data_IF_208776943827
#
_entry.id   IF_208776943827
#
_cell.length_a   1.000
_cell.length_b   1.000
_cell.length_c   1.000
_cell.angle_alpha   90.00
_cell.angle_beta   90.00
_cell.angle_gamma   90.00
#
_symmetry.space_group_name_H-M   'P 1'
#
loop_
_entity.id
_entity.type
_entity.pdbx_description
1 polymer ?
#
# COMPACT_ATOMS: atom_id res chain seq x y z
N UNK A 1 -18.16 -0.26 16.46
CA UNK A 1 -16.87 -1.47 15.65
C UNK A 1 -17.78 -1.17 14.33
N UNK A 2 -17.01 -1.53 13.43
CA UNK A 2 -17.53 -1.82 11.73
C UNK A 2 -18.41 -2.86 11.81
N UNK A 3 -19.51 -3.05 11.26
CA UNK A 3 -20.58 -4.40 11.35
C UNK A 3 -20.55 -4.26 9.95
N UNK A 4 -19.81 -4.15 8.87
CA UNK A 4 -19.70 -4.70 7.33
C UNK A 4 -18.35 -5.10 7.82
N UNK A 5 -18.18 -6.03 6.25
CA UNK A 5 -17.25 -6.63 6.08
C UNK A 5 -16.77 -6.20 4.53
N UNK A 6 -15.48 -6.23 4.67
CA UNK A 6 -14.37 -5.97 2.93
C UNK A 6 -15.07 -6.39 1.88
N UNK A 7 -15.87 -5.52 0.94
CA UNK A 7 -16.49 -6.30 -0.47
C UNK A 7 -15.69 -6.95 -0.88
N UNK A 8 -16.66 -8.30 -1.54
CA UNK A 8 -15.83 -9.14 -2.18
C UNK A 8 -14.63 -8.97 -3.25
N UNK A 9 -13.76 -9.10 -2.84
CA UNK A 9 -12.83 -9.22 -4.21
C UNK A 9 -11.51 -8.81 -3.11
N UNK A 10 -11.01 -7.77 -2.11
CA UNK A 10 -10.91 -8.28 -1.24
C UNK A 10 -9.93 -9.03 -0.30
N UNK A 11 -8.70 -9.59 -0.47
CA UNK A 11 -7.86 -10.61 0.01
C UNK A 11 -6.73 -10.19 1.06
N UNK A 12 -7.24 -11.13 2.39
CA UNK A 12 -6.12 -10.68 3.35
C UNK A 12 -4.49 -11.05 2.65
N UNK A 13 -3.30 -9.86 3.08
CA UNK A 13 -2.02 -10.22 2.92
C UNK A 13 -1.44 -10.77 3.94
N UNK A 14 -1.82 -11.06 5.29
CA UNK A 14 -1.35 -11.70 6.45
C UNK A 14 -0.83 -10.18 7.30
N UNK A 15 -0.44 -11.36 8.32
CA UNK A 15 0.13 -10.22 9.68
C UNK A 15 1.39 -9.69 8.89
N UNK A 16 2.10 -8.21 9.58
CA UNK A 16 2.80 -7.06 9.42
C UNK A 16 3.88 -7.40 10.71
N UNK A 17 5.02 -7.41 10.35
CA UNK A 17 5.89 -7.76 11.53
C UNK A 17 5.52 -6.37 12.95
N UNK A 18 6.05 -5.26 11.64
CA UNK A 18 5.80 -4.13 13.18
C UNK A 18 5.01 -3.31 12.65
N UNK A 19 3.87 -3.43 11.70
CA UNK A 19 2.90 -2.71 11.36
C UNK A 19 3.11 -1.86 10.17
N UNK A 20 2.23 -1.05 10.45
CA UNK A 20 2.88 -0.07 8.42
C UNK A 20 2.78 1.41 9.21
N UNK A 21 3.72 2.03 8.41
CA UNK A 21 3.72 3.48 8.37
C UNK A 21 3.20 4.31 7.21
N UNK A 22 2.10 4.96 7.47
CA UNK A 22 1.72 5.80 6.52
C UNK A 22 1.87 7.24 6.41
N UNK A 23 2.78 7.71 5.12
CA UNK A 23 3.67 9.19 5.20
C UNK A 23 2.46 10.26 4.21
N UNK A 24 2.69 11.05 4.41
CA UNK A 24 1.62 12.33 3.92
C UNK A 24 2.46 13.39 3.55
N UNK A 25 3.18 13.29 2.71
CA UNK A 25 3.61 14.29 2.41
C UNK A 25 3.05 15.40 1.57
N UNK A 26 3.47 17.16 1.94
CA UNK A 26 2.87 18.30 1.27
C UNK A 26 3.73 19.21 1.23
N UNK A 27 4.10 19.34 -0.40
CA UNK A 27 4.41 20.40 -0.71
C UNK A 27 3.85 21.69 -0.82
N UNK A 28 4.53 22.71 -0.29
CA UNK A 28 3.63 24.17 -0.60
C UNK A 28 5.18 25.10 -0.59
N UNK A 29 4.22 26.00 -1.59
CA UNK A 29 5.35 27.40 -2.42
C UNK A 29 4.79 28.37 -1.85
N UNK A 30 5.35 29.80 -1.45
CA UNK A 30 4.70 30.63 -0.92
C UNK A 30 4.71 31.54 -2.66
N UNK A 31 4.01 32.35 -2.40
CA UNK A 31 3.17 33.35 -3.62
C UNK A 31 3.52 34.81 -2.63
N UNK A 32 5.32 35.35 -3.25
CA UNK A 32 5.56 36.51 -2.87
C UNK A 32 5.43 37.53 -3.54
N UNK A 33 4.85 38.95 -3.23
CA UNK A 33 4.95 40.24 -4.10
C UNK A 33 6.05 41.29 -3.55
N UNK A 34 7.09 41.93 -3.94
CA UNK A 34 8.08 42.91 -3.65
C UNK A 34 7.80 44.22 -2.43
N UNK A 35 6.32 44.58 -2.91
CA UNK A 35 5.49 45.00 -2.31
C UNK A 35 5.14 44.72 -0.42
N UNK A 36 5.00 43.81 -0.45
CA UNK A 36 5.15 42.54 0.93
C UNK A 36 6.40 42.62 1.69
N UNK A 37 6.45 42.11 2.82
CA UNK A 37 7.05 42.22 3.97
C UNK A 37 7.01 40.21 3.85
N UNK A 38 5.79 40.20 4.28
CA UNK A 38 4.84 38.62 4.58
C UNK A 38 4.48 37.95 2.86
N UNK A 39 4.69 36.84 2.76
CA UNK A 39 3.76 35.80 2.15
C UNK A 39 2.49 36.31 2.05
N UNK A 40 2.13 36.42 1.00
CA UNK A 40 0.36 36.76 0.28
C UNK A 40 -0.13 35.81 0.92
N UNK A 41 0.82 34.29 0.41
CA UNK A 41 -0.30 32.90 0.37
C UNK A 41 1.02 32.26 0.19
N UNK A 42 0.06 30.77 1.10
CA UNK A 42 1.06 28.96 0.92
C UNK A 42 -0.02 28.58 0.24
N UNK A 43 0.80 28.25 -1.36
CA UNK A 43 -0.29 27.19 -2.25
C UNK A 43 0.67 25.86 -2.02
N UNK A 44 -0.57 25.09 -1.95
CA UNK A 44 0.01 23.51 -1.87
C UNK A 44 0.38 23.39 -3.82
N UNK A 45 1.75 22.76 -3.56
CA UNK A 45 1.84 22.35 -5.67
C UNK A 45 2.44 20.98 -5.37
N UNK A 46 2.43 20.40 -4.58
CA UNK A 46 2.28 18.51 -4.11
C UNK A 46 1.94 17.82 -3.48
N UNK A 47 1.43 17.04 -3.68
CA UNK A 47 1.19 16.27 -2.02
C UNK A 47 1.63 14.38 -3.06
N UNK A 48 2.26 13.87 -2.08
CA UNK A 48 3.01 12.30 -2.31
C UNK A 48 2.30 11.43 -0.94
N UNK A 49 1.77 10.49 -1.43
CA UNK A 49 1.31 9.63 0.20
C UNK A 49 1.94 8.17 -0.62
N UNK A 50 2.58 7.87 0.69
CA UNK A 50 3.12 6.49 0.77
C UNK A 50 3.05 5.55 1.83
N UNK A 51 2.27 4.48 1.67
CA UNK A 51 2.59 3.09 2.98
C UNK A 51 3.41 2.03 2.50
N UNK A 52 4.11 2.12 4.06
CA UNK A 52 5.90 1.38 4.01
C UNK A 52 5.20 0.25 4.96
N UNK A 53 5.14 -1.17 4.81
CA UNK A 53 4.89 -2.09 5.72
C UNK A 53 6.06 -3.34 5.32
N UNK A 54 5.94 -4.46 6.25
CA UNK A 54 6.72 -6.01 6.11
C UNK A 54 5.90 -7.05 6.40
N UNK A 55 5.36 -7.34 5.16
CA UNK A 55 4.45 -8.68 5.82
C UNK A 55 5.46 -9.64 5.61
N UNK A 56 4.76 -10.58 6.97
CA UNK A 56 5.98 -12.00 7.02
C UNK A 56 5.38 -13.11 6.66
N UNK A 57 4.37 -13.14 5.93
CA UNK A 57 3.55 -13.88 4.57
C UNK A 57 4.28 -13.90 3.13
N UNK A 58 5.42 -14.68 3.22
CA UNK A 58 6.23 -15.20 2.10
C UNK A 58 5.58 -16.18 1.26
N UNK A 59 4.45 -15.94 0.28
CA UNK A 59 3.92 -16.80 -0.92
C UNK A 59 3.85 -16.35 -1.81
N UNK A 60 3.86 -17.02 -2.89
CA UNK A 60 3.77 -16.40 -4.55
C UNK A 60 2.39 -16.11 -4.83
N UNK A 61 1.30 -15.96 -3.99
CA UNK A 61 0.29 -14.68 -4.05
C UNK A 61 0.68 -13.50 -3.84
N UNK A 62 1.51 -13.32 -2.20
CA UNK A 62 1.73 -12.19 -1.88
C UNK A 62 3.71 -11.39 -3.51
N UNK A 63 3.64 -12.05 -3.80
CA UNK A 63 5.23 -12.04 -4.57
C UNK A 63 4.28 -11.17 -5.77
N UNK A 64 2.76 -11.57 -6.23
CA UNK A 64 2.03 -10.98 -7.09
C UNK A 64 1.58 -9.66 -6.97
N UNK A 65 0.96 -9.53 -5.33
CA UNK A 65 0.85 -8.51 -5.36
C UNK A 65 1.39 -7.16 -4.73
N UNK A 66 2.95 -8.06 -4.61
CA UNK A 66 3.82 -7.24 -3.79
C UNK A 66 4.19 -6.36 -5.59
N UNK A 67 4.67 -6.98 -6.78
CA UNK A 67 4.75 -6.86 -7.98
C UNK A 67 4.32 -6.21 -8.90
N UNK A 68 3.13 -5.74 -8.21
CA UNK A 68 2.00 -5.09 -8.86
C UNK A 68 1.58 -6.19 -10.06
N UNK A 69 1.52 -7.35 -9.81
CA UNK A 69 1.10 -8.39 -11.45
C UNK A 69 2.09 -9.21 -11.50
N UNK A 70 2.41 -9.96 -12.66
CA UNK A 70 3.27 -11.04 -13.09
C UNK A 70 2.36 -12.27 -13.12
N UNK A 71 3.08 -13.55 -13.11
CA UNK A 71 2.08 -14.45 -13.80
C UNK A 71 2.62 -15.98 -13.07
N UNK A 72 1.74 -16.57 -12.37
CA UNK A 72 1.85 -17.65 -11.92
C UNK A 72 1.68 -19.05 -12.77
N UNK A 73 2.79 -19.85 -13.01
CA UNK A 73 2.37 -20.71 -14.18
C UNK A 73 2.46 -22.43 -12.96
N UNK A 74 1.08 -22.57 -13.39
CA UNK A 74 1.56 -24.20 -12.49
C UNK A 74 1.28 -25.28 -13.64
N UNK A 75 2.50 -26.35 -12.87
CA UNK A 75 2.74 -27.62 -13.89
C UNK A 75 2.89 -28.76 -13.40
N UNK A 76 2.77 -30.11 -13.80
CA UNK A 76 2.55 -31.35 -12.80
C UNK A 76 1.27 -31.53 -12.32
N UNK A 77 1.52 -32.64 -11.17
CA UNK A 77 0.23 -33.29 -10.74
C UNK A 77 0.83 -33.69 -9.29
N UNK A 78 -0.09 -33.95 -8.42
CA UNK A 78 0.46 -34.62 -7.24
C UNK A 78 1.60 -34.40 -6.31
N UNK A 79 2.60 -35.06 -6.45
CA UNK A 79 4.07 -34.84 -5.95
C UNK A 79 4.73 -33.59 -5.94
N UNK A 80 4.18 -33.82 -8.25
CA UNK A 80 5.17 -33.14 -9.18
C UNK A 80 4.39 -31.76 -9.01
N UNK A 81 3.56 -31.26 -8.28
CA UNK A 81 2.98 -30.07 -8.67
C UNK A 81 3.84 -29.16 -8.08
N UNK A 82 4.25 -28.23 -9.07
CA UNK A 82 4.80 -27.01 -9.33
C UNK A 82 4.30 -25.91 -9.54
N UNK A 83 4.38 -24.51 -8.21
CA UNK A 83 3.97 -23.24 -9.03
C UNK A 83 5.15 -22.47 -9.17
N UNK A 84 5.18 -21.75 -10.52
CA UNK A 84 6.48 -20.56 -10.75
C UNK A 84 5.87 -19.04 -10.61
N UNK A 85 6.70 -18.58 -10.28
CA UNK A 85 5.73 -16.94 -10.54
C UNK A 85 7.31 -16.36 -11.37
N UNK A 86 6.65 -15.00 -12.17
CA UNK A 86 7.29 -14.78 -13.53
C UNK A 86 7.10 -13.11 -12.98
N UNK A 87 8.21 -12.17 -13.15
CA UNK A 87 7.83 -10.92 -12.64
C UNK A 87 6.98 -10.42 -13.80
N UNK A 88 6.15 -9.25 -13.87
CA UNK A 88 5.44 -8.15 -14.39
C UNK A 88 6.65 -7.87 -15.65
N UNK A 89 6.72 -7.72 -16.70
CA UNK A 89 7.18 -7.16 -18.02
C UNK A 89 7.10 -5.11 -17.52
N UNK A 90 8.10 -4.46 -17.48
CA UNK A 90 8.13 -3.18 -17.35
C UNK A 90 6.70 -2.63 -18.30
N UNK A 91 6.01 -1.86 -17.37
CA UNK A 91 4.80 -1.42 -18.13
C UNK A 91 3.66 -1.92 -17.93
N UNK A 92 3.37 -3.59 -17.66
CA UNK A 92 2.55 -4.52 -17.52
C UNK A 92 2.29 -4.25 -16.19
N UNK A 93 2.51 -3.63 -15.34
CA UNK A 93 2.16 -3.59 -13.52
C UNK A 93 0.84 -3.13 -13.48
N UNK A 94 0.14 -3.78 -12.50
CA UNK A 94 -1.77 -3.35 -12.44
C UNK A 94 -1.78 -2.53 -11.27
N UNK A 95 -1.94 -1.45 -10.92
CA UNK A 95 -2.49 -0.79 -10.05
C UNK A 95 -3.16 -1.68 -9.26
N UNK A 96 -3.00 -2.09 -7.71
CA UNK A 96 -3.36 -2.87 -6.53
C UNK A 96 -4.45 -1.82 -5.79
N UNK A 97 -5.43 -2.31 -5.07
CA UNK A 97 -6.21 -1.26 -3.72
C UNK A 97 -5.88 -2.40 -2.56
N UNK A 98 -5.15 -0.85 -1.61
CA UNK A 98 -4.75 -1.83 -0.76
C UNK A 98 -5.09 -0.75 0.66
N UNK A 99 -5.59 -1.77 1.86
CA UNK A 99 -6.48 -1.08 2.78
C UNK A 99 -6.07 -1.89 3.96
N UNK A 100 -6.02 -1.11 4.85
CA UNK A 100 -6.02 -1.70 6.24
C UNK A 100 -7.67 -1.06 7.42
N UNK A 101 -7.18 -2.15 8.48
CA UNK A 101 -8.42 -2.17 9.27
C UNK A 101 -7.98 -2.35 10.76
N UNK A 102 -7.87 -1.92 11.32
CA UNK A 102 -7.58 -2.10 13.42
C UNK A 102 -8.95 -3.11 13.50
N UNK A 103 -8.23 -3.45 14.52
CA UNK A 103 -8.46 -5.00 15.00
C UNK A 103 -9.86 -5.11 16.05
N UNK A 104 -9.68 -3.73 16.43
CA UNK A 104 -11.22 -3.36 17.03
C UNK A 104 -12.15 -3.04 16.16
N UNK A 105 -11.82 -2.76 14.96
CA UNK A 105 -12.60 -2.21 13.80
C UNK A 105 -13.28 -1.01 14.42
N UNK A 106 -12.28 -0.32 14.99
CA UNK A 106 -12.99 1.39 15.33
C UNK A 106 -12.23 1.82 13.57
N UNK A 107 -11.10 2.32 12.99
CA UNK A 107 -10.58 2.94 12.28
C UNK A 107 -10.33 1.84 10.57
N UNK A 108 -10.30 2.03 9.66
CA UNK A 108 -10.01 1.90 8.27
C UNK A 108 -9.35 2.85 7.54
N UNK A 109 -8.71 2.36 6.95
CA UNK A 109 -8.10 3.50 5.67
C UNK A 109 -7.64 2.09 4.43
N UNK A 110 -7.76 3.11 3.05
CA UNK A 110 -7.65 2.74 1.92
C UNK A 110 -7.43 3.46 0.66
N UNK A 111 -6.42 2.51 -0.09
CA UNK A 111 -6.16 3.19 -1.48
C UNK A 111 -6.53 2.35 -2.81
N UNK A 112 -7.22 2.98 -3.61
CA UNK A 112 -7.80 2.58 -4.17
C UNK A 112 -6.76 1.91 -5.94
N UNK A 113 -5.65 3.44 -5.83
CA UNK A 113 -4.48 3.13 -6.44
C UNK A 113 -3.17 3.31 -5.71
N UNK A 114 -2.46 1.92 -5.62
CA UNK A 114 -1.53 1.82 -4.92
C UNK A 114 -0.54 0.98 -5.86
N UNK A 115 0.70 1.96 -6.31
CA UNK A 115 1.64 1.19 -7.18
C UNK A 115 2.97 1.21 -6.10
N UNK A 116 3.77 0.12 -6.19
CA UNK A 116 4.96 -0.20 -5.31
C UNK A 116 5.97 0.65 -6.61
N UNK A 117 6.79 1.06 -4.93
CA UNK A 117 7.56 2.44 -5.63
C UNK A 117 8.69 1.92 -5.06
N UNK A 118 10.18 2.39 -5.28
CA UNK A 118 11.19 2.38 -4.39
C UNK A 118 12.26 0.44 -4.79
N UNK A 119 12.98 0.19 -3.68
CA UNK A 119 13.32 -0.80 -3.85
C UNK A 119 12.96 -2.08 -3.07
N UNK A 120 12.52 -3.30 -3.69
CA UNK A 120 12.36 -4.74 -2.50
C UNK A 120 12.92 -5.37 -2.57
N UNK A 121 14.35 -5.17 -1.22
CA UNK A 121 14.76 -5.79 -0.28
C UNK A 121 14.47 -7.55 -0.17
N UNK A 122 14.43 -8.48 -0.67
CA UNK A 122 13.75 -9.57 0.09
C UNK A 122 15.11 -10.22 0.96
N UNK A 123 15.16 -9.87 2.07
CA UNK A 123 15.51 -10.92 3.57
C UNK A 123 15.57 -11.80 4.00
N UNK A 124 16.06 -12.95 3.61
CA UNK A 124 15.86 -14.70 3.92
C UNK A 124 16.82 -14.51 5.17
N UNK A 125 16.28 -13.82 6.25
CA UNK A 125 17.26 -14.21 7.70
C UNK A 125 16.53 -15.74 8.13
N UNK A 126 17.66 -16.20 9.12
CA UNK A 126 17.56 -17.24 9.62
C UNK A 126 17.09 -17.06 11.48
N UNK A 127 16.14 -18.09 11.81
CA UNK A 127 16.06 -18.21 13.37
C UNK A 127 15.13 -16.95 14.18
N UNK A 128 15.46 -16.49 15.12
CA UNK A 128 14.94 -15.21 15.69
C UNK A 128 14.67 -14.34 14.43
N UNK A 129 15.33 -13.69 13.50
CA UNK A 129 15.17 -13.17 12.94
C UNK A 129 13.75 -13.10 11.30
N UNK A 130 12.61 -12.79 11.29
CA UNK A 130 11.63 -13.45 10.85
C UNK A 130 12.23 -13.21 8.98
N UNK A 131 11.64 -13.73 7.94
CA UNK A 131 11.87 -13.44 6.72
C UNK A 131 10.84 -12.97 6.64
N UNK A 132 11.11 -11.68 5.85
CA UNK A 132 10.21 -10.54 5.80
C UNK A 132 10.10 -10.02 3.87
N UNK A 133 9.03 -9.33 3.52
CA UNK A 133 9.06 -9.03 2.08
C UNK A 133 8.71 -7.47 2.69
N UNK A 134 9.38 -6.61 2.84
CA UNK A 134 9.43 -4.98 2.98
C UNK A 134 9.09 -4.36 1.43
N UNK A 135 7.93 -3.71 1.58
CA UNK A 135 7.65 -2.78 0.44
C UNK A 135 7.22 -1.21 0.69
N UNK A 136 7.27 -0.64 -0.25
CA UNK A 136 6.78 0.63 -0.15
C UNK A 136 5.55 0.88 -1.18
N UNK A 137 4.66 1.57 -1.48
CA UNK A 137 3.58 1.52 -2.10
C UNK A 137 3.44 3.04 -2.03
N UNK A 138 3.46 4.13 -3.27
CA UNK A 138 2.66 5.16 -3.60
C UNK A 138 1.30 4.99 -3.84
N UNK A 139 1.00 5.88 -3.35
CA UNK A 139 -0.54 5.96 -3.89
C UNK A 139 -1.07 7.43 -5.00
N UNK A 140 -1.80 6.93 -5.77
CA UNK A 140 -2.08 8.04 -6.89
C UNK A 140 -3.45 8.41 -6.65
N UNK A 141 -4.06 9.04 -7.27
CA UNK A 141 -5.63 9.85 -7.11
C UNK A 141 -6.49 9.00 -8.05
N UNK A 142 -7.20 8.00 -7.26
CA UNK A 142 -8.25 7.67 -8.31
C UNK A 142 -9.45 8.64 -9.14
N UNK A 143 -10.43 7.72 -9.66
CA UNK A 143 -11.49 8.25 -10.53
C UNK A 143 -11.80 9.95 -9.79
N UNK A 144 -12.30 9.73 -8.75
CA UNK A 144 -12.56 10.97 -7.46
C UNK A 144 -11.52 11.67 -7.29
N UNK A 145 -10.12 11.76 -7.69
CA UNK A 145 -9.21 12.65 -7.43
C UNK A 145 -8.83 12.70 -5.70
N UNK A 146 -9.17 11.18 -4.96
CA UNK A 146 -8.90 10.93 -4.12
C UNK A 146 -7.65 10.13 -3.71
N UNK A 147 -6.61 10.14 -3.24
CA UNK A 147 -5.39 9.21 -3.16
C UNK A 147 -5.88 8.27 -1.54
N UNK A 148 -6.16 8.56 -1.19
CA UNK A 148 -6.35 7.52 0.13
C UNK A 148 -7.79 8.26 0.76
N UNK A 149 -8.46 6.66 1.68
CA UNK A 149 -9.70 7.38 2.37
C UNK A 149 -9.59 7.00 3.83
N UNK A 150 -10.40 7.35 4.56
CA UNK A 150 -10.07 6.93 6.22
C UNK A 150 -11.76 7.42 6.56
N UNK A 151 -11.78 6.46 7.31
CA UNK A 151 -13.25 5.96 7.99
C UNK A 151 -12.85 5.64 9.36
N UNK A 152 -13.79 6.31 10.34
CA UNK A 152 -14.15 5.74 11.81
C UNK A 152 -15.53 5.34 11.72
N UNK A 153 -15.05 4.53 12.44
CA UNK A 153 -16.70 3.51 13.09
C UNK A 153 -16.85 4.66 14.76
N UNK A 154 -18.32 4.82 14.65
CA UNK A 154 -18.71 5.27 16.24
C UNK A 154 -19.91 6.71 16.14
N UNK A 155 -20.82 6.45 16.70
CA UNK A 155 -21.55 7.81 16.44
C UNK A 155 -20.80 9.29 16.73
N UNK A 156 -19.20 9.19 18.03
CA UNK A 156 -18.55 10.17 17.54
C UNK A 156 -17.81 11.05 16.72
N UNK A 157 -17.97 11.93 15.70
CA UNK A 157 -16.86 12.09 14.98
C UNK A 157 -15.65 12.24 15.39
N UNK A 158 -14.83 11.98 15.36
CA UNK A 158 -13.21 12.78 16.05
C UNK A 158 -12.83 13.82 15.38
#
# INVERSE_FOLDING_TARGET
MYTDTWPVGWNQWGVTKEGHTLNVDIDMDQVEAAEYVDALLNLVTGRTITVEFEPMRINLTNFKRIFNGGTKSTSGSGSTLRTSYTLPQPGQEVRAQIGWESVDGTERWWAMQAFQTGSVGIQRQKGANNATLPVKFTFEPDAAGQPVYFDGAGTTRG
#
